data_IF_772516992263
#
_entry.id   IF_772516992263
#
_cell.length_a   1.000
_cell.length_b   1.000
_cell.length_c   1.000
_cell.angle_alpha   90.00
_cell.angle_beta   90.00
_cell.angle_gamma   90.00
#
_symmetry.space_group_name_H-M   'P 1'
#
loop_
_entity.id
_entity.type
_entity.pdbx_description
1 polymer ?
#
# COMPACT_ATOMS: atom_id res chain seq x y z
N UNK A 1 5.16 1.13 26.83
CA UNK A 1 6.24 1.65 25.79
C UNK A 1 6.43 3.02 26.38
N UNK A 2 7.21 3.73 26.47
CA UNK A 2 7.54 4.75 27.24
C UNK A 2 7.98 5.91 26.23
N UNK A 3 7.98 7.26 26.08
CA UNK A 3 7.72 7.85 24.97
C UNK A 3 8.93 8.41 24.41
N UNK A 4 10.01 7.73 24.68
CA UNK A 4 11.47 7.54 23.93
C UNK A 4 11.09 6.80 22.41
N UNK A 5 11.18 5.31 23.32
CA UNK A 5 10.89 4.39 22.60
C UNK A 5 9.29 4.80 21.31
N UNK A 6 8.60 5.32 21.80
CA UNK A 6 7.49 6.11 21.09
C UNK A 6 7.60 6.75 19.61
N UNK A 7 8.63 7.53 20.19
CA UNK A 7 9.07 8.80 18.95
C UNK A 7 9.90 7.88 18.38
N UNK A 8 10.72 6.98 18.10
CA UNK A 8 11.31 6.71 17.39
C UNK A 8 10.15 5.98 16.27
N UNK A 9 9.24 5.44 16.67
CA UNK A 9 8.79 4.64 15.66
C UNK A 9 7.20 5.19 15.09
N UNK A 10 7.43 6.69 15.44
CA UNK A 10 6.26 7.61 14.89
C UNK A 10 6.14 7.57 13.48
N UNK A 11 7.58 7.51 13.46
CA UNK A 11 7.49 8.17 11.45
C UNK A 11 6.75 6.42 10.78
N UNK A 12 7.88 5.36 11.16
CA UNK A 12 7.07 4.10 10.74
C UNK A 12 5.50 3.96 11.41
N UNK A 13 5.18 4.66 11.81
CA UNK A 13 3.73 4.04 12.10
C UNK A 13 2.76 5.38 11.19
N UNK A 14 3.46 6.56 11.04
CA UNK A 14 2.90 7.08 9.66
C UNK A 14 3.22 6.49 8.21
N UNK A 15 3.92 6.01 8.18
CA UNK A 15 4.55 5.23 6.66
C UNK A 15 3.84 3.73 6.61
N UNK A 16 2.98 3.87 7.85
CA UNK A 16 2.86 2.46 7.91
C UNK A 16 3.56 0.89 7.60
N UNK A 17 4.94 0.97 8.11
CA UNK A 17 6.02 0.02 8.06
C UNK A 17 6.10 -0.45 9.03
N UNK A 18 5.26 -0.68 10.33
CA UNK A 18 5.72 -1.00 11.85
C UNK A 18 4.74 -2.56 11.00
N UNK A 19 5.19 -3.22 12.16
CA UNK A 19 4.41 -4.77 11.97
C UNK A 19 3.13 -4.84 12.79
N UNK A 20 2.36 -5.27 12.84
CA UNK A 20 0.95 -5.37 13.72
C UNK A 20 0.88 -5.08 14.88
N UNK A 21 1.82 -5.79 15.69
CA UNK A 21 2.39 -5.73 17.26
C UNK A 21 2.48 -4.35 17.92
N UNK A 22 3.25 -3.67 16.37
CA UNK A 22 4.13 -2.59 17.31
C UNK A 22 3.30 -1.55 16.93
N UNK A 23 2.42 -1.46 15.85
CA UNK A 23 1.45 -0.22 15.28
C UNK A 23 0.42 -0.49 16.36
N UNK A 24 -0.02 -1.43 16.72
CA UNK A 24 -1.30 -1.28 18.01
C UNK A 24 -0.89 -0.96 19.42
N UNK A 25 0.81 -0.78 19.72
CA UNK A 25 1.44 -0.66 20.78
C UNK A 25 1.66 1.31 20.62
N UNK A 26 2.30 1.52 19.39
CA UNK A 26 2.35 3.02 19.39
C UNK A 26 0.52 3.65 18.85
N UNK A 27 -0.22 3.02 18.75
CA UNK A 27 -1.54 3.84 18.81
C UNK A 27 -2.14 3.85 20.03
N UNK A 28 -1.96 2.79 20.67
CA UNK A 28 -2.44 2.60 22.46
C UNK A 28 -1.83 3.98 22.99
N UNK A 29 -0.49 4.21 22.66
CA UNK A 29 0.64 5.06 23.51
C UNK A 29 0.00 6.75 22.81
N UNK A 30 0.13 6.86 21.69
CA UNK A 30 -1.00 8.19 21.25
C UNK A 30 -1.99 8.64 21.71
N UNK A 31 -2.92 7.70 21.77
CA UNK A 31 -4.05 7.56 21.97
C UNK A 31 -4.23 8.18 23.51
N UNK A 32 -2.85 8.00 24.55
CA UNK A 32 -3.21 7.92 26.03
C UNK A 32 -1.90 9.12 26.19
N UNK A 33 -1.42 9.54 25.39
CA UNK A 33 -0.07 10.81 25.50
C UNK A 33 -0.30 11.98 24.26
N UNK A 34 -0.75 13.12 24.77
CA UNK A 34 -1.02 14.24 24.37
C UNK A 34 0.80 14.53 23.54
N UNK A 35 1.58 14.75 24.58
CA UNK A 35 2.96 14.83 23.69
C UNK A 35 2.94 14.07 22.41
N UNK A 36 3.36 13.04 22.36
CA UNK A 36 3.15 11.84 21.52
C UNK A 36 2.62 12.24 20.21
N UNK A 37 0.86 12.41 20.39
CA UNK A 37 -0.10 13.18 19.41
C UNK A 37 0.34 14.03 19.08
N UNK A 38 0.71 15.47 19.33
CA UNK A 38 1.57 16.42 18.77
C UNK A 38 2.84 16.06 17.99
N UNK A 39 3.91 15.20 18.42
CA UNK A 39 4.59 14.87 17.48
C UNK A 39 4.08 14.14 15.98
N UNK A 40 2.91 13.09 16.14
CA UNK A 40 2.48 12.41 15.00
C UNK A 40 2.22 13.23 13.91
N UNK A 41 1.30 13.87 14.27
CA UNK A 41 0.66 15.38 13.92
C UNK A 41 1.42 16.33 13.12
N UNK A 42 2.68 16.71 13.74
CA UNK A 42 3.79 17.18 13.13
C UNK A 42 3.87 16.31 12.03
N UNK A 43 4.70 14.90 12.26
CA UNK A 43 5.34 14.37 11.14
C UNK A 43 4.00 13.67 9.74
N UNK A 44 2.72 14.03 10.01
CA UNK A 44 1.61 13.90 9.37
C UNK A 44 1.14 14.83 8.39
N UNK A 45 1.99 16.18 9.22
CA UNK A 45 1.77 17.27 8.27
C UNK A 45 2.78 17.58 7.46
N UNK A 46 4.12 17.38 7.99
CA UNK A 46 5.40 17.57 7.16
C UNK A 46 5.24 16.11 5.89
N UNK A 47 4.63 14.86 6.33
CA UNK A 47 4.27 14.53 4.54
C UNK A 47 3.26 14.93 3.94
N UNK A 48 2.18 15.16 4.46
CA UNK A 48 1.23 16.38 3.25
C UNK A 48 1.75 17.28 3.03
N UNK A 49 2.53 18.33 3.30
CA UNK A 49 3.40 18.87 2.88
C UNK A 49 4.13 18.50 1.23
N UNK A 50 4.86 17.51 1.60
CA UNK A 50 6.05 17.01 1.02
C UNK A 50 5.46 16.08 -0.48
N UNK A 51 4.19 15.67 0.23
CA UNK A 51 2.99 15.33 -1.43
C UNK A 51 2.52 16.29 -2.45
N UNK A 52 2.47 17.50 -1.40
CA UNK A 52 2.12 18.86 -2.14
C UNK A 52 3.06 19.53 -3.28
N UNK A 53 4.57 18.58 -3.21
CA UNK A 53 5.30 19.68 -3.61
C UNK A 53 5.09 19.54 -5.35
N UNK A 54 5.46 19.90 -6.24
CA UNK A 54 5.70 19.63 -7.78
C UNK A 54 6.34 18.34 -8.13
N UNK A 55 4.98 18.02 -8.84
CA UNK A 55 5.12 16.14 -9.15
C UNK A 55 5.84 16.45 -10.40
N UNK A 56 7.51 15.74 -10.34
CA UNK A 56 8.19 15.69 -11.50
C UNK A 56 7.91 14.54 -12.08
N UNK A 57 7.48 14.55 -13.72
CA UNK A 57 6.88 13.54 -14.32
C UNK A 57 8.37 12.86 -14.85
N UNK A 58 8.46 11.62 -14.58
CA UNK A 58 9.53 10.83 -15.48
C UNK A 58 9.52 10.50 -17.02
N UNK A 59 10.89 10.84 -17.47
CA UNK A 59 11.15 11.19 -19.33
C UNK A 59 10.57 9.83 -19.67
N UNK A 60 10.19 9.91 -20.93
CA UNK A 60 9.91 8.53 -21.79
C UNK A 60 11.07 7.51 -21.80
N UNK A 61 12.05 8.37 -21.92
CA UNK A 61 12.95 7.80 -21.96
C UNK A 61 14.03 7.00 -21.08
N UNK A 62 13.59 7.42 -19.76
CA UNK A 62 13.48 6.28 -18.41
C UNK A 62 12.74 5.28 -18.67
N UNK A 63 11.30 5.42 -19.16
CA UNK A 63 10.71 4.07 -18.76
C UNK A 63 11.19 3.39 -20.06
N UNK A 64 11.17 3.75 -20.86
CA UNK A 64 11.95 2.90 -22.10
C UNK A 64 13.33 1.78 -21.70
N UNK A 65 14.20 2.81 -21.09
CA UNK A 65 15.59 1.95 -20.29
C UNK A 65 14.98 1.22 -19.53
N UNK A 66 14.22 0.90 -18.54
CA UNK A 66 13.24 0.21 -17.53
C UNK A 66 12.83 -1.22 -18.33
N UNK A 67 12.06 -0.87 -19.18
CA UNK A 67 11.14 -1.70 -19.94
C UNK A 67 12.64 -2.31 -20.68
N UNK A 68 13.37 -2.50 -21.07
CA UNK A 68 14.89 -2.83 -22.25
C UNK A 68 15.57 -3.63 -21.19
N UNK A 69 15.67 -3.12 -19.77
CA UNK A 69 16.78 -3.92 -18.80
C UNK A 69 15.62 -4.88 -17.86
N UNK A 70 14.50 -5.15 -18.28
CA UNK A 70 13.79 -5.94 -17.54
C UNK A 70 14.24 -7.28 -17.91
N UNK A 71 14.61 -8.53 -17.38
CA UNK A 71 14.79 -9.94 -18.11
C UNK A 71 13.34 -10.59 -18.97
N UNK A 72 13.46 -10.90 -19.76
CA UNK A 72 12.25 -11.07 -21.16
C UNK A 72 11.66 -11.84 -19.66
N UNK A 73 9.84 -12.11 -19.90
CA UNK A 73 9.72 -13.17 -18.83
C UNK A 73 9.62 -14.57 -18.95
N UNK A 74 10.70 -14.84 -18.89
CA UNK A 74 11.10 -16.30 -19.12
C UNK A 74 10.24 -17.36 -18.53
N UNK A 75 9.19 -17.43 -18.80
CA UNK A 75 8.02 -18.89 -18.80
C UNK A 75 7.34 -18.35 -17.71
N UNK A 76 6.33 -17.94 -17.76
CA UNK A 76 5.38 -17.61 -16.72
C UNK A 76 4.15 -19.18 -17.13
N UNK A 77 4.86 -20.14 -16.24
CA UNK A 77 3.77 -21.08 -15.55
C UNK A 77 2.82 -20.62 -14.89
N UNK A 78 1.51 -20.69 -15.25
CA UNK A 78 0.22 -20.88 -14.36
C UNK A 78 -0.41 -19.55 -14.12
N UNK A 79 -1.31 -19.04 -15.19
CA UNK A 79 -2.73 -17.89 -14.74
C UNK A 79 -2.42 -18.21 -13.14
N UNK A 80 -2.31 -17.45 -12.27
CA UNK A 80 -2.92 -17.29 -10.89
C UNK A 80 -4.49 -17.10 -10.60
N UNK A 81 -5.23 -18.63 -10.08
CA UNK A 81 -6.78 -18.34 -10.12
C UNK A 81 -6.91 -16.68 -9.71
N UNK A 82 -7.70 -16.02 -10.11
CA UNK A 82 -8.04 -14.67 -10.13
C UNK A 82 -9.53 -15.23 -8.93
N UNK A 83 -8.70 -15.14 -7.64
CA UNK A 83 -10.14 -15.26 -6.76
C UNK A 83 -9.20 -16.10 -5.22
N UNK A 84 -9.77 -15.87 -4.04
CA UNK A 84 -9.60 -15.78 -2.46
C UNK A 84 -9.51 -17.36 -2.57
N UNK A 85 -8.45 -18.02 -1.70
CA UNK A 85 -8.62 -19.42 -1.70
C UNK A 85 -8.88 -20.00 -0.40
N UNK A 86 -9.68 -18.63 0.37
CA UNK A 86 -10.49 -18.96 1.32
C UNK A 86 -12.09 -19.45 1.58
N UNK A 87 -12.49 -19.40 0.14
CA UNK A 87 -13.28 -20.36 0.05
C UNK A 87 -13.66 -21.34 -0.36
N UNK A 88 -12.75 -21.73 -0.75
CA UNK A 88 -12.75 -23.24 -0.85
C UNK A 88 -12.46 -24.28 0.52
N UNK A 89 -11.59 -23.18 1.05
CA UNK A 89 -11.91 -24.16 3.09
C UNK A 89 -13.19 -24.02 3.40
N UNK A 90 -14.63 -22.99 2.83
CA UNK A 90 -15.89 -22.88 3.17
C UNK A 90 -16.65 -23.76 2.57
N UNK A 91 -16.14 -24.69 1.55
CA UNK A 91 -17.38 -25.39 0.92
C UNK A 91 -18.46 -24.59 -0.15
N UNK A 92 -18.15 -23.16 -0.57
CA UNK A 92 -19.00 -22.23 -1.21
C UNK A 92 -18.97 -21.88 -2.42
N UNK A 93 -18.90 -23.03 -2.97
CA UNK A 93 -19.47 -22.64 -5.00
C UNK A 93 -20.05 -22.38 -5.23
N UNK A 94 -20.19 -21.36 -5.34
CA UNK A 94 -21.15 -20.73 -6.12
C UNK A 94 -20.91 -19.44 -7.42
N UNK A 95 -20.95 -19.89 -8.72
CA UNK A 95 -21.02 -18.75 -9.75
C UNK A 95 -20.75 -17.62 -9.75
N UNK A 96 -19.67 -17.23 -10.10
CA UNK A 96 -19.77 -15.78 -10.12
C UNK A 96 -19.80 -15.69 -11.84
N UNK A 97 -20.89 -15.44 -12.39
CA UNK A 97 -21.12 -14.79 -13.59
C UNK A 97 -20.91 -13.62 -14.08
N UNK A 98 -19.38 -13.44 -14.69
CA UNK A 98 -18.81 -11.87 -14.80
C UNK A 98 -19.80 -11.23 -16.17
N UNK A 99 -19.80 -9.75 -15.89
CA UNK A 99 -20.88 -9.16 -16.76
C UNK A 99 -20.51 -8.96 -17.92
N UNK A 100 -21.25 -9.92 -19.26
CA UNK A 100 -20.91 -9.82 -20.16
C UNK A 100 -20.30 -7.76 -20.79
N UNK A 101 -19.36 -8.00 -21.58
CA UNK A 101 -18.50 -6.72 -22.09
C UNK A 101 -19.85 -6.42 -23.74
N UNK A 102 -20.97 -5.26 -23.59
CA UNK A 102 -21.22 -5.32 -24.21
C UNK A 102 -20.33 -4.38 -25.28
N UNK A 103 -19.78 -4.99 -27.16
CA UNK A 103 -19.26 -3.93 -27.31
C UNK A 103 -19.80 -2.82 -27.67
N UNK A 104 -18.62 -1.87 -27.81
CA UNK A 104 -18.75 -0.18 -28.16
C UNK A 104 -18.91 -0.47 -30.13
N UNK A 105 -19.37 0.31 -30.44
CA UNK A 105 -19.71 0.37 -32.05
C UNK A 105 -19.05 1.81 -31.69
N UNK A 106 -18.23 1.86 -32.69
CA UNK A 106 -17.55 3.08 -33.46
C UNK A 106 -17.42 3.15 -34.89
N UNK A 107 -17.33 4.13 -35.82
CA UNK A 107 -16.40 5.31 -35.36
C UNK A 107 -17.97 6.36 -34.87
#
# INVERSE_FOLDING_TARGET
MDCNEARELLGADVDRELPAPDALRIQRHVDACDACRRERDRIVALSQAVRQADYHRAPDALRARIFAGLPAAQDAPRAMPRGPRWFERLGLRGAVRGPQQAGRPGP
#
